data_IF_713319825374
#
_entry.id   IF_713319825374
#
_cell.length_a   1.000
_cell.length_b   1.000
_cell.length_c   1.000
_cell.angle_alpha   90.00
_cell.angle_beta   90.00
_cell.angle_gamma   90.00
#
_symmetry.space_group_name_H-M   'P 1'
#
loop_
_entity.id
_entity.type
_entity.pdbx_description
1 polymer ?
#
# COMPACT_ATOMS: atom_id res chain seq x y z
N UNK A 1 -3.13 -4.19 -36.93
CA UNK A 1 -2.18 -4.70 -38.43
C UNK A 1 -0.43 -5.28 -37.87
N UNK A 2 0.11 -4.05 -37.19
CA UNK A 2 1.77 -5.00 -37.25
C UNK A 2 1.90 -5.74 -35.54
N UNK A 3 1.08 -4.92 -34.78
CA UNK A 3 0.74 -5.62 -33.33
C UNK A 3 1.06 -7.73 -33.60
N UNK A 4 0.19 -8.03 -34.15
CA UNK A 4 -0.28 -9.45 -34.38
C UNK A 4 0.77 -10.08 -34.98
N UNK A 5 1.80 -9.24 -35.87
CA UNK A 5 3.37 -10.16 -36.06
C UNK A 5 4.54 -9.78 -35.28
N UNK A 6 4.23 -9.65 -34.15
CA UNK A 6 5.41 -9.05 -32.88
C UNK A 6 5.35 -9.66 -32.21
N UNK A 7 6.18 -10.50 -31.24
CA UNK A 7 6.18 -10.78 -29.63
C UNK A 7 6.34 -9.93 -29.05
N UNK A 8 5.30 -9.14 -27.99
CA UNK A 8 5.34 -8.13 -26.85
C UNK A 8 6.16 -8.25 -25.45
N UNK A 9 7.24 -8.70 -25.69
CA UNK A 9 7.96 -8.77 -24.78
C UNK A 9 7.67 -7.46 -23.16
N UNK A 10 7.04 -7.62 -22.32
CA UNK A 10 6.72 -6.57 -21.15
C UNK A 10 8.27 -6.69 -20.16
N UNK A 11 9.03 -5.53 -19.97
CA UNK A 11 10.27 -5.35 -19.63
C UNK A 11 8.96 -4.23 -18.37
N UNK A 12 9.42 -5.16 -16.85
CA UNK A 12 8.45 -4.07 -15.31
C UNK A 12 9.87 -3.52 -14.79
N UNK A 13 9.52 -2.44 -14.11
CA UNK A 13 10.22 -1.46 -13.67
C UNK A 13 11.01 -1.87 -12.42
N UNK A 14 12.05 -1.39 -11.74
CA UNK A 14 12.82 -1.60 -10.72
C UNK A 14 12.35 -1.02 -9.62
N UNK A 15 12.60 -2.20 -8.29
CA UNK A 15 12.90 -1.69 -7.22
C UNK A 15 13.64 -0.60 -7.03
N UNK A 16 13.27 0.07 -5.48
CA UNK A 16 14.26 1.01 -4.90
C UNK A 16 15.45 0.24 -4.71
N UNK A 17 15.74 -1.15 -4.20
CA UNK A 17 16.98 -2.07 -4.28
C UNK A 17 17.77 -1.82 -4.98
N UNK A 18 17.19 -2.81 -6.44
CA UNK A 18 17.77 -2.98 -7.71
C UNK A 18 17.87 -1.34 -8.60
N UNK A 19 17.32 -0.15 -8.42
CA UNK A 19 17.74 1.26 -8.92
C UNK A 19 19.23 1.58 -8.24
N UNK A 20 19.64 1.24 -6.67
CA UNK A 20 20.53 1.58 -5.81
C UNK A 20 21.90 0.90 -6.52
N UNK A 21 21.88 -0.73 -6.76
CA UNK A 21 22.60 -1.47 -7.81
C UNK A 21 22.88 -1.02 -9.18
N UNK A 22 22.02 -0.69 -9.57
CA UNK A 22 21.94 -0.44 -11.10
C UNK A 22 22.58 0.91 -11.34
N UNK A 23 22.56 1.89 -10.38
CA UNK A 23 23.26 3.32 -10.49
C UNK A 23 24.34 3.53 -9.93
N UNK A 24 24.49 2.58 -8.90
CA UNK A 24 26.64 2.09 -8.53
C UNK A 24 27.08 1.75 -9.34
N UNK A 25 26.16 0.51 -10.23
CA UNK A 25 27.63 -0.55 -11.09
C UNK A 25 27.74 -0.10 -12.45
N UNK A 26 26.07 1.17 -12.58
CA UNK A 26 26.62 1.55 -14.28
C UNK A 26 26.20 2.70 -14.57
N UNK A 27 25.58 3.32 -13.74
CA UNK A 27 24.95 5.11 -14.53
C UNK A 27 25.92 5.86 -13.72
N UNK A 28 26.60 5.77 -12.69
CA UNK A 28 27.89 6.45 -11.76
C UNK A 28 29.15 6.68 -12.10
N UNK A 29 29.61 5.39 -12.58
CA UNK A 29 31.03 5.01 -13.10
C UNK A 29 30.03 6.12 -14.68
N UNK A 30 29.37 5.77 -15.59
CA UNK A 30 28.71 6.24 -16.72
C UNK A 30 29.08 7.78 -16.57
N UNK A 31 28.14 8.25 -15.69
CA UNK A 31 28.55 9.79 -15.55
C UNK A 31 29.50 10.49 -14.86
N UNK A 32 30.20 9.91 -14.49
CA UNK A 32 31.92 10.18 -13.70
C UNK A 32 32.35 10.33 -15.32
N UNK A 33 32.72 9.75 -15.91
CA UNK A 33 33.24 9.68 -17.10
C UNK A 33 32.74 10.67 -18.24
N UNK A 34 31.27 10.95 -18.37
CA UNK A 34 30.51 11.95 -19.19
C UNK A 34 30.90 13.58 -19.12
N UNK A 35 31.14 13.76 -17.72
CA UNK A 35 31.15 14.75 -17.30
C UNK A 35 32.91 15.11 -17.19
N UNK A 36 33.77 14.34 -17.55
CA UNK A 36 35.48 14.20 -17.29
C UNK A 36 36.10 14.55 -15.95
N UNK A 37 34.95 13.62 -15.07
CA UNK A 37 35.80 14.12 -13.39
C UNK A 37 36.56 12.32 -13.41
N UNK A 38 37.54 12.46 -12.92
CA UNK A 38 38.58 11.63 -12.39
C UNK A 38 38.28 10.60 -10.70
N UNK A 39 38.95 9.61 -11.28
CA UNK A 39 38.63 8.72 -10.36
C UNK A 39 39.00 8.98 -8.84
N UNK A 40 37.49 9.14 -7.87
CA UNK A 40 37.83 9.48 -6.91
C UNK A 40 37.70 11.23 -6.52
N UNK A 41 36.95 11.79 -7.31
CA UNK A 41 37.23 12.79 -7.28
C UNK A 41 35.26 13.78 -6.89
N UNK A 42 34.72 12.28 -7.32
CA UNK A 42 33.60 12.22 -6.70
C UNK A 42 32.91 10.73 -5.94
N UNK A 43 32.23 10.61 -4.94
CA UNK A 43 31.88 9.26 -4.34
C UNK A 43 30.14 9.81 -3.76
N UNK A 44 29.41 8.46 -4.87
CA UNK A 44 28.28 8.42 -3.68
C UNK A 44 28.36 7.52 -2.64
N UNK A 45 27.67 7.90 -1.27
CA UNK A 45 27.06 7.23 -0.73
C UNK A 45 25.85 6.65 -0.50
N UNK A 46 25.54 5.29 -0.42
CA UNK A 46 24.24 4.40 -0.76
C UNK A 46 22.75 5.65 -0.44
N UNK A 47 23.17 5.94 0.59
CA UNK A 47 22.49 6.91 1.30
C UNK A 47 21.98 8.21 0.61
N UNK A 48 23.02 8.98 -0.46
CA UNK A 48 22.40 10.01 -1.18
C UNK A 48 21.85 9.16 -1.78
N UNK A 49 22.03 8.14 -3.18
CA UNK A 49 21.56 7.13 -4.08
C UNK A 49 19.89 7.27 -3.86
N UNK A 50 19.84 6.67 -2.56
CA UNK A 50 17.91 6.45 -2.28
C UNK A 50 17.17 7.75 -2.16
N UNK A 51 17.93 9.26 -1.52
CA UNK A 51 17.71 10.71 -1.78
C UNK A 51 17.19 11.15 -3.24
N UNK A 52 18.25 10.44 -4.13
CA UNK A 52 17.87 10.72 -5.24
C UNK A 52 16.72 10.26 -5.59
N UNK A 53 16.30 9.14 -5.15
CA UNK A 53 15.42 7.95 -5.78
C UNK A 53 14.35 8.82 -5.79
N UNK A 54 13.96 8.89 -4.10
CA UNK A 54 12.71 9.34 -3.13
C UNK A 54 11.98 10.98 -3.41
N UNK A 55 13.36 11.43 -3.47
CA UNK A 55 13.26 12.71 -3.33
C UNK A 55 13.22 13.61 -4.46
N UNK A 56 14.24 13.10 -5.65
CA UNK A 56 14.45 13.96 -7.30
C UNK A 56 13.71 12.90 -8.20
N UNK A 57 13.27 11.83 -8.13
CA UNK A 57 12.85 10.97 -9.41
C UNK A 57 11.01 10.46 -9.01
N UNK A 58 10.47 10.27 -9.80
CA UNK A 58 8.98 9.67 -9.79
C UNK A 58 8.96 8.66 -11.35
N UNK A 59 9.58 7.92 -11.36
CA UNK A 59 9.71 6.83 -12.54
C UNK A 59 9.52 5.55 -12.25
N UNK A 60 9.29 4.34 -13.28
CA UNK A 60 9.64 3.47 -12.97
C UNK A 60 10.82 2.58 -13.72
N UNK A 61 11.38 3.34 -14.12
CA UNK A 61 12.74 3.40 -15.13
C UNK A 61 13.97 3.90 -13.99
N UNK A 62 14.86 4.15 -15.09
CA UNK A 62 16.48 5.17 -14.40
C UNK A 62 16.35 6.32 -14.86
N UNK A 63 15.71 6.85 -16.12
CA UNK A 63 16.76 7.59 -16.80
C UNK A 63 16.81 9.31 -16.40
N UNK A 64 15.18 9.43 -15.45
CA UNK A 64 15.52 10.59 -14.75
C UNK A 64 16.55 10.51 -13.32
N UNK A 65 16.43 9.12 -12.71
CA UNK A 65 17.68 8.83 -11.80
C UNK A 65 19.05 9.18 -12.62
N UNK A 66 19.26 8.75 -13.81
CA UNK A 66 20.44 9.01 -14.45
C UNK A 66 20.77 10.66 -14.70
N UNK A 67 19.55 11.37 -15.19
CA UNK A 67 20.19 12.45 -15.41
C UNK A 67 19.99 13.44 -13.93
N UNK A 68 19.71 13.05 -12.69
CA UNK A 68 19.74 14.02 -11.87
C UNK A 68 21.26 13.40 -11.27
N UNK A 69 21.88 12.33 -11.38
CA UNK A 69 22.84 11.93 -11.26
C UNK A 69 24.14 12.45 -12.06
N UNK A 70 23.91 13.13 -13.39
CA UNK A 70 24.53 13.23 -13.83
C UNK A 70 24.45 15.04 -13.61
N UNK A 71 23.65 15.97 -13.03
CA UNK A 71 23.45 16.71 -12.62
C UNK A 71 24.25 17.37 -11.30
N UNK A 72 24.29 16.39 -10.44
CA UNK A 72 25.09 16.47 -9.41
C UNK A 72 26.47 15.89 -9.71
N UNK A 73 27.02 15.15 -10.80
CA UNK A 73 28.28 14.99 -11.26
C UNK A 73 28.48 16.30 -12.27
N UNK A 74 28.35 17.21 -12.59
CA UNK A 74 28.28 18.39 -13.17
C UNK A 74 28.80 19.41 -12.32
N UNK A 75 27.48 20.00 -11.17
CA UNK A 75 27.53 20.87 -10.49
C UNK A 75 28.95 20.85 -9.70
N UNK A 76 30.05 19.23 -9.36
CA UNK A 76 30.89 18.71 -8.64
C UNK A 76 32.11 19.28 -9.79
N UNK A 77 31.91 19.08 -10.65
CA UNK A 77 33.04 18.90 -12.33
C UNK A 77 32.99 20.70 -12.21
N UNK A 78 32.05 22.00 -11.92
CA UNK A 78 32.09 22.62 -12.10
C UNK A 78 33.03 23.54 -11.17
N UNK A 79 33.16 22.86 -9.86
CA UNK A 79 33.66 23.44 -8.30
C UNK A 79 35.00 22.83 -8.59
N UNK A 80 35.30 21.89 -9.34
CA UNK A 80 36.74 20.94 -9.49
C UNK A 80 37.34 21.70 -10.48
N UNK A 81 36.67 22.15 -11.57
CA UNK A 81 37.71 22.96 -12.43
C UNK A 81 37.73 24.54 -12.07
N UNK A 82 37.04 24.75 -11.27
CA UNK A 82 36.95 26.50 -10.73
C UNK A 82 38.19 26.20 -9.01
N UNK A 83 39.27 25.41 -9.04
CA UNK A 83 39.63 24.59 -8.03
C UNK A 83 38.92 25.00 -6.48
N UNK A 84 38.22 24.92 -6.26
CA UNK A 84 36.86 25.30 -5.17
C UNK A 84 37.36 23.96 -4.52
N UNK A 85 37.18 22.67 -5.06
CA UNK A 85 36.60 21.49 -4.65
C UNK A 85 37.54 20.57 -5.32
N UNK A 86 38.90 19.53 -4.51
CA UNK A 86 39.62 18.62 -4.90
C UNK A 86 38.56 16.94 -4.95
N UNK A 87 38.03 16.95 -3.79
CA UNK A 87 37.05 15.43 -4.20
C UNK A 87 35.96 16.35 -2.70
N UNK A 88 34.61 15.38 -3.71
CA UNK A 88 33.26 15.79 -2.93
C UNK A 88 32.30 14.66 -2.87
N UNK A 89 32.45 13.97 -1.71
CA UNK A 89 31.53 12.99 -1.20
C UNK A 89 29.54 13.26 -0.85
N UNK A 90 28.86 12.34 -1.67
CA UNK A 90 28.02 12.54 -2.10
C UNK A 90 27.46 12.29 -0.54
N UNK A 91 26.87 13.04 0.21
CA UNK A 91 25.52 12.60 0.84
C UNK A 91 24.40 12.97 0.85
N UNK A 92 23.22 12.61 1.55
CA UNK A 92 21.87 13.37 1.55
C UNK A 92 22.12 15.16 1.35
N UNK A 93 22.45 15.73 2.45
CA UNK A 93 22.35 16.71 2.20
C UNK A 93 23.30 17.44 1.42
N UNK A 94 24.77 16.92 1.33
CA UNK A 94 25.18 17.05 -0.30
C UNK A 94 24.56 17.53 -1.35
N UNK A 95 22.89 16.26 -1.64
CA UNK A 95 22.28 16.16 -2.67
C UNK A 95 21.07 17.42 -2.26
N UNK A 96 20.44 17.92 -1.23
CA UNK A 96 20.00 19.03 -1.07
C UNK A 96 20.32 20.46 -1.34
N UNK A 97 21.85 20.57 -0.99
CA UNK A 97 23.09 21.67 -1.23
C UNK A 97 22.79 21.73 -2.51
N UNK A 98 23.14 20.71 -3.47
CA UNK A 98 23.54 20.83 -5.16
C UNK A 98 22.03 20.61 -5.56
N UNK A 99 20.50 20.53 -5.37
CA UNK A 99 19.75 20.29 -6.27
C UNK A 99 18.76 21.17 -5.89
N UNK A 100 19.01 21.57 -4.61
CA UNK A 100 17.97 22.23 -3.80
C UNK A 100 16.84 21.33 -3.37
N UNK A 101 15.44 22.29 -3.10
CA UNK A 101 14.51 21.70 -2.33
C UNK A 101 14.19 20.06 -3.09
N UNK A 102 13.58 19.38 -2.58
CA UNK A 102 13.10 17.74 -3.16
C UNK A 102 12.05 18.23 -3.62
N UNK A 103 11.31 17.30 -4.74
CA UNK A 103 10.49 17.79 -5.75
C UNK A 103 9.59 16.83 -5.16
N UNK A 104 10.08 15.41 -4.36
CA UNK A 104 8.31 14.41 -4.40
C UNK A 104 8.81 14.31 -2.82
N UNK A 105 7.89 14.37 -1.81
CA UNK A 105 7.42 14.02 -0.40
C UNK A 105 7.39 12.96 0.20
N UNK A 106 7.19 11.42 -1.13
CA UNK A 106 6.83 10.56 -0.91
C UNK A 106 5.84 10.10 0.09
N UNK A 107 5.73 9.88 1.03
CA UNK A 107 4.37 9.42 2.30
C UNK A 107 3.81 10.56 2.38
N UNK A 108 4.29 11.71 2.85
CA UNK A 108 3.95 12.89 3.28
C UNK A 108 2.53 13.56 2.43
N UNK A 109 2.74 13.58 0.95
CA UNK A 109 2.23 14.22 -0.35
C UNK A 109 0.95 12.82 0.31
N UNK A 110 0.93 11.68 0.51
CA UNK A 110 -0.33 11.01 0.70
C UNK A 110 -0.67 11.36 1.77
N UNK A 111 -0.35 11.34 2.77
CA UNK A 111 -1.16 11.95 4.24
C UNK A 111 -1.79 12.96 3.93
N UNK A 112 -1.19 14.23 3.53
CA UNK A 112 -1.51 15.82 3.64
C UNK A 112 -2.91 15.38 2.93
N UNK A 113 -2.83 14.64 1.49
CA UNK A 113 -4.17 14.44 0.72
C UNK A 113 -5.51 13.81 1.36
N UNK A 114 -5.00 12.89 1.76
CA UNK A 114 -6.27 11.59 2.15
C UNK A 114 -6.65 12.14 3.81
N UNK A 115 -6.23 12.95 5.01
CA UNK A 115 -6.66 13.27 5.61
C UNK A 115 -7.96 14.42 5.41
N UNK A 116 -8.41 14.72 4.34
CA UNK A 116 -9.77 15.17 3.93
C UNK A 116 -11.11 14.13 4.04
N UNK A 117 -11.79 13.96 4.41
CA UNK A 117 -12.56 13.20 3.88
C UNK A 117 -13.02 13.37 2.64
N UNK A 118 -13.29 11.99 1.74
CA UNK A 118 -13.70 12.26 0.63
C UNK A 118 -12.44 12.02 -0.24
N UNK A 119 -10.86 11.64 0.13
CA UNK A 119 -10.25 11.50 -0.68
C UNK A 119 -9.80 10.19 -0.59
N UNK A 120 -9.32 9.38 -1.66
CA UNK A 120 -8.72 7.59 -1.32
C UNK A 120 -7.87 7.85 -2.04
N UNK A 121 -6.74 7.11 -1.78
CA UNK A 121 -5.18 6.81 -2.28
C UNK A 121 -6.02 5.22 -3.57
N UNK A 122 -6.19 5.30 -4.64
CA UNK A 122 -5.94 4.28 -5.34
C UNK A 122 -4.72 4.25 -6.48
N UNK A 123 -4.54 2.75 -6.57
CA UNK A 123 -3.49 2.14 -7.58
C UNK A 123 -4.00 2.22 -9.11
N UNK A 124 -3.23 2.67 -10.00
CA UNK A 124 -3.30 2.59 -11.25
C UNK A 124 -1.82 2.14 -12.25
N UNK A 125 -2.48 1.69 -13.11
CA UNK A 125 -1.92 1.05 -14.22
C UNK A 125 -1.78 1.95 -15.54
N UNK A 126 0.17 2.53 -15.57
CA UNK A 126 -0.05 3.22 -16.82
C UNK A 126 0.94 2.29 -17.97
N UNK A 127 1.38 2.82 -19.15
CA UNK A 127 2.24 2.46 -19.58
C UNK A 127 3.61 2.46 -19.53
N UNK A 128 3.93 3.64 -18.49
CA UNK A 128 5.12 3.90 -18.10
C UNK A 128 5.76 3.34 -16.52
N UNK A 129 4.38 2.35 -16.14
CA UNK A 129 4.45 1.30 -14.87
C UNK A 129 3.51 2.25 -14.15
N UNK A 130 3.04 1.63 -12.77
CA UNK A 130 2.34 1.51 -11.88
C UNK A 130 2.53 3.37 -11.10
N UNK A 131 0.89 3.56 -10.63
CA UNK A 131 1.34 5.39 -9.96
C UNK A 131 0.14 5.46 -8.87
N UNK A 132 0.06 6.14 -8.15
CA UNK A 132 -0.49 6.77 -6.78
C UNK A 132 -1.50 7.57 -7.62
N UNK A 133 -2.93 7.44 -7.61
CA UNK A 133 -3.85 8.39 -7.71
C UNK A 133 -4.15 8.75 -6.39
N UNK A 134 -4.96 9.97 -6.76
CA UNK A 134 -5.76 10.29 -5.14
C UNK A 134 -7.18 10.62 -6.00
N UNK A 135 -8.27 9.93 -5.95
CA UNK A 135 -9.71 9.84 -6.14
C UNK A 135 -10.05 10.73 -5.17
N UNK A 136 -11.20 12.17 -5.61
CA UNK A 136 -11.61 13.54 -4.75
C UNK A 136 -12.97 13.58 -4.95
N UNK A 137 -14.00 13.10 -3.88
CA UNK A 137 -14.96 13.48 -4.08
C UNK A 137 -15.55 14.58 -3.17
N UNK A 138 -16.06 15.74 -3.58
CA UNK A 138 -16.76 16.50 -2.53
C UNK A 138 -18.50 17.00 -2.82
N UNK A 139 -19.21 17.21 -1.79
CA UNK A 139 -20.56 17.85 -2.03
C UNK A 139 -21.08 19.15 -1.91
N UNK A 140 -22.04 19.57 -2.91
CA UNK A 140 -22.51 20.69 -2.72
C UNK A 140 -24.43 20.80 -2.54
N UNK A 141 -24.83 21.71 -1.47
CA UNK A 141 -26.17 21.76 -1.94
C UNK A 141 -26.76 21.26 -3.04
N UNK A 142 -27.53 20.73 -3.17
CA UNK A 142 -28.05 20.85 -4.66
C UNK A 142 -29.43 19.44 -4.56
N UNK A 143 -29.65 18.99 -5.50
CA UNK A 143 -31.02 18.58 -6.24
C UNK A 143 -30.90 16.73 -6.73
N UNK A 144 -29.50 16.42 -6.10
CA UNK A 144 -28.94 14.64 -6.61
C UNK A 144 -28.29 14.74 -8.03
N UNK A 145 -27.93 15.62 -8.49
CA UNK A 145 -26.79 15.59 -9.67
C UNK A 145 -25.43 14.71 -9.56
N UNK A 146 -24.67 14.15 -10.06
CA UNK A 146 -23.98 13.50 -9.91
C UNK A 146 -22.56 13.44 -11.53
N UNK A 147 -21.84 14.54 -11.14
CA UNK A 147 -20.71 14.46 -11.87
C UNK A 147 -19.28 13.98 -11.54
N UNK A 148 -18.75 13.69 -12.88
CA UNK A 148 -17.72 13.12 -12.76
C UNK A 148 -16.40 13.44 -13.81
N UNK A 149 -15.51 14.00 -13.34
CA UNK A 149 -14.17 14.50 -14.13
C UNK A 149 -12.84 14.21 -13.96
N UNK A 150 -12.16 14.10 -15.12
CA UNK A 150 -10.78 13.64 -14.73
C UNK A 150 -10.70 12.91 -16.39
N UNK A 151 -11.00 13.46 -17.37
CA UNK A 151 -10.82 12.55 -18.68
C UNK A 151 -11.32 11.37 -18.57
N UNK A 152 -12.72 10.92 -18.38
CA UNK A 152 -12.83 9.34 -18.12
C UNK A 152 -13.06 8.53 -19.71
N UNK A 153 -13.02 7.45 -19.01
CA UNK A 153 -13.28 6.84 -20.64
C UNK A 153 -14.89 6.19 -19.98
N UNK A 154 -15.89 6.01 -20.80
CA UNK A 154 -17.31 5.41 -20.55
C UNK A 154 -17.29 4.05 -19.19
N UNK A 155 -16.56 2.99 -19.72
CA UNK A 155 -15.81 1.88 -18.82
C UNK A 155 -15.92 2.33 -17.54
N UNK A 156 -15.26 3.45 -17.19
CA UNK A 156 -14.81 4.37 -15.88
C UNK A 156 -16.04 5.32 -15.35
N UNK A 157 -16.75 5.86 -15.99
CA UNK A 157 -17.85 6.81 -15.59
C UNK A 157 -18.94 5.89 -15.11
N UNK A 158 -19.07 4.45 -15.87
CA UNK A 158 -20.29 3.12 -15.75
C UNK A 158 -19.86 2.62 -14.17
N UNK A 159 -18.52 2.79 -13.44
CA UNK A 159 -18.00 2.21 -12.82
C UNK A 159 -18.01 3.58 -11.34
N UNK A 160 -17.84 4.27 -11.76
CA UNK A 160 -18.22 5.25 -10.75
C UNK A 160 -19.91 5.28 -10.41
N UNK A 161 -20.32 5.21 -11.53
CA UNK A 161 -21.87 5.41 -11.14
C UNK A 161 -22.32 4.25 -9.98
N UNK A 162 -21.79 2.93 -10.63
CA UNK A 162 -21.87 1.54 -9.90
C UNK A 162 -21.34 1.70 -8.58
N UNK A 163 -20.30 2.49 -8.05
CA UNK A 163 -19.82 3.07 -6.82
C UNK A 163 -20.64 3.84 -6.40
N UNK A 164 -21.19 5.18 -6.67
CA UNK A 164 -22.12 5.67 -6.16
C UNK A 164 -23.40 4.53 -5.97
N UNK A 165 -23.90 4.12 -6.37
CA UNK A 165 -25.19 3.34 -6.40
C UNK A 165 -25.15 2.29 -5.39
N UNK A 166 -23.98 1.56 -5.33
CA UNK A 166 -23.81 0.92 -4.07
C UNK A 166 -23.53 1.34 -2.73
N UNK A 167 -22.81 2.88 -2.75
CA UNK A 167 -22.60 3.28 -1.18
C UNK A 167 -23.94 3.92 -1.04
N UNK A 168 -24.94 4.43 -1.78
CA UNK A 168 -26.05 4.55 -1.86
C UNK A 168 -26.99 3.14 -0.99
N UNK A 169 -26.83 2.40 -1.71
CA UNK A 169 -27.55 1.20 -0.93
C UNK A 169 -27.37 0.64 0.41
N UNK A 170 -25.98 0.74 0.80
CA UNK A 170 -25.58 0.59 1.94
C UNK A 170 -25.34 1.72 3.04
N UNK A 171 -26.20 2.62 2.84
CA UNK A 171 -25.98 4.11 4.09
C UNK A 171 -26.07 4.02 5.10
N UNK A 172 -27.46 3.17 5.48
CA UNK A 172 -28.12 2.57 6.79
C UNK A 172 -26.94 2.04 7.38
N UNK A 173 -26.13 0.98 7.11
CA UNK A 173 -24.90 0.19 7.62
C UNK A 173 -23.78 1.15 7.98
N UNK A 174 -23.62 2.42 7.29
CA UNK A 174 -22.64 2.82 7.02
C UNK A 174 -23.20 4.69 8.22
N UNK A 175 -24.35 4.59 8.60
CA UNK A 175 -24.59 5.75 9.29
C UNK A 175 -25.11 7.25 8.54
N UNK A 176 -25.46 6.72 7.21
CA UNK A 176 -25.78 8.24 6.44
C UNK A 176 -26.84 8.33 6.29
N UNK A 177 -27.36 9.71 6.62
CA UNK A 177 -28.93 9.79 6.70
C UNK A 177 -29.12 9.82 5.15
N UNK A 178 -30.65 9.19 4.71
CA UNK A 178 -30.88 8.75 3.68
C UNK A 178 -31.05 10.33 2.63
N UNK A 179 -31.67 11.49 3.37
CA UNK A 179 -31.60 12.77 3.49
C UNK A 179 -30.12 13.30 2.88
N UNK A 180 -28.90 12.79 3.03
CA UNK A 180 -27.71 13.36 2.28
C UNK A 180 -27.78 12.99 0.91
N UNK A 181 -28.33 12.16 -0.14
CA UNK A 181 -28.44 11.78 -1.34
C UNK A 181 -28.90 12.61 -1.88
N UNK A 182 -30.11 13.25 -1.00
CA UNK A 182 -31.32 13.75 -1.68
C UNK A 182 -31.31 15.49 -1.68
N UNK A 183 -30.38 15.55 -0.77
CA UNK A 183 -30.16 17.16 -0.28
C UNK A 183 -28.41 17.75 -0.96
N UNK A 184 -27.76 16.82 -1.66
CA UNK A 184 -26.32 16.84 -2.35
C UNK A 184 -26.20 16.45 -3.81
N UNK A 185 -25.55 17.56 -4.12
CA UNK A 185 -25.25 17.04 -5.78
C UNK A 185 -23.22 16.61 -5.31
N UNK A 186 -23.19 16.16 -5.49
CA UNK A 186 -22.00 15.43 -5.87
C UNK A 186 -20.95 15.25 -6.84
N UNK A 187 -19.98 15.78 -7.12
CA UNK A 187 -18.78 15.71 -7.13
C UNK A 187 -18.04 14.76 -7.53
N UNK A 188 -17.41 14.12 -8.16
CA UNK A 188 -16.26 12.85 -8.11
C UNK A 188 -15.17 13.13 -9.40
N UNK A 189 -13.67 13.56 -8.71
CA UNK A 189 -12.85 13.84 -9.41
C UNK A 189 -11.62 12.57 -9.80
N UNK A 190 -11.37 12.24 -10.74
CA UNK A 190 -10.47 11.12 -10.77
C UNK A 190 -9.37 11.67 -11.68
N UNK A 191 -8.36 12.55 -11.07
CA UNK A 191 -7.27 13.24 -11.84
C UNK A 191 -6.61 12.18 -13.00
N UNK A 192 -6.93 12.67 -14.18
CA UNK A 192 -5.97 12.25 -15.23
C UNK A 192 -4.65 12.54 -15.32
N UNK A 193 -3.40 11.10 -15.71
CA UNK A 193 -2.39 11.99 -16.24
C UNK A 193 -2.58 12.19 -17.84
N UNK A 194 -1.56 12.09 -18.87
CA UNK A 194 -1.40 12.42 -20.03
C UNK A 194 -2.71 11.34 -21.09
N UNK A 195 -3.04 10.20 -20.50
CA UNK A 195 -3.58 9.08 -21.40
C UNK A 195 -5.12 8.92 -20.45
N UNK A 196 -5.97 8.40 -21.05
CA UNK A 196 -7.38 8.07 -20.76
C UNK A 196 -7.28 6.71 -20.12
N UNK A 197 -7.54 7.14 -18.50
CA UNK A 197 -7.85 5.81 -18.21
C UNK A 197 -9.35 5.36 -18.17
N UNK A 198 -9.48 4.49 -18.75
CA UNK A 198 -10.39 3.37 -19.47
C UNK A 198 -10.82 2.06 -18.76
N UNK A 199 -10.62 1.91 -17.62
CA UNK A 199 -10.22 0.51 -16.76
C UNK A 199 -11.35 0.64 -15.44
N UNK A 200 -11.89 -0.32 -15.27
CA UNK A 200 -12.59 -0.11 -14.19
C UNK A 200 -12.48 -0.41 -12.94
N UNK A 201 -10.95 -0.34 -12.58
CA UNK A 201 -9.71 -1.25 -11.55
C UNK A 201 -9.66 -0.01 -10.37
N UNK A 202 -10.13 0.81 -10.66
CA UNK A 202 -10.40 2.11 -9.66
C UNK A 202 -11.96 2.12 -9.02
N UNK A 203 -12.70 1.09 -9.21
CA UNK A 203 -14.05 1.02 -8.24
C UNK A 203 -14.74 0.75 -6.93
N UNK A 204 -13.89 0.88 -6.43
CA UNK A 204 -13.53 0.43 -4.59
C UNK A 204 -12.87 1.67 -4.39
N UNK A 205 -12.08 2.20 -5.05
CA UNK A 205 -11.20 3.27 -4.65
C UNK A 205 -12.24 4.66 -5.09
N UNK A 206 -12.90 4.66 -5.61
CA UNK A 206 -14.61 5.67 -5.75
C UNK A 206 -15.14 5.18 -4.26
N UNK A 207 -15.92 4.06 -4.63
CA UNK A 207 -16.42 3.74 -3.62
C UNK A 207 -16.17 4.15 -2.09
N UNK A 208 -14.72 4.21 -1.78
CA UNK A 208 -13.99 4.56 -0.42
C UNK A 208 -14.36 6.13 -0.43
N UNK A 209 -13.89 6.93 -1.55
CA UNK A 209 -14.04 8.20 -1.61
C UNK A 209 -15.21 8.61 -1.57
N UNK A 210 -16.25 8.42 -1.71
CA UNK A 210 -17.89 8.55 -1.47
C UNK A 210 -18.49 8.36 -0.31
N UNK A 211 -18.18 7.38 0.29
CA UNK A 211 -18.57 6.88 1.55
C UNK A 211 -17.47 7.41 2.79
N UNK A 212 -16.43 7.42 2.48
CA UNK A 212 -15.44 9.10 3.44
C UNK A 212 -16.05 9.83 3.16
N UNK A 213 -16.41 10.82 2.03
CA UNK A 213 -17.24 11.94 1.87
C UNK A 213 -19.01 12.10 2.74
N UNK A 214 -19.66 11.36 2.73
CA UNK A 214 -20.83 10.93 3.03
C UNK A 214 -20.52 11.09 4.53
N UNK A 215 -19.80 9.88 4.75
CA UNK A 215 -19.51 9.67 6.68
C UNK A 215 -18.99 10.37 7.34
N UNK A 216 -18.01 11.72 6.56
CA UNK A 216 -16.94 12.96 7.19
C UNK A 216 -15.78 11.88 7.94
N UNK A 217 -15.78 10.25 7.78
CA UNK A 217 -14.46 9.32 7.86
C UNK A 217 -13.53 9.75 7.17
N UNK A 218 -12.45 10.36 7.44
CA UNK A 218 -10.87 10.19 6.35
C UNK A 218 -10.66 8.58 6.14
N UNK A 219 -10.59 8.03 5.03
CA UNK A 219 -9.53 7.05 4.41
C UNK A 219 -8.30 6.98 5.38
N UNK A 220 -7.88 6.07 5.42
CA UNK A 220 -6.53 5.61 6.22
C UNK A 220 -5.59 6.24 5.49
N UNK A 221 -4.70 6.87 5.90
CA UNK A 221 -3.12 7.45 4.99
C UNK A 221 -2.05 6.76 4.23
N UNK A 222 -1.80 5.60 5.61
CA UNK A 222 -0.72 4.28 4.91
C UNK A 222 -1.56 3.56 3.92
N UNK A 223 -2.89 3.24 3.63
CA UNK A 223 -3.12 2.65 2.68
C UNK A 223 -3.52 2.80 0.82
N UNK A 224 -3.52 2.07 -0.24
CA UNK A 224 -3.44 2.45 -1.09
C UNK A 224 -4.91 1.61 -1.70
N UNK A 225 -5.64 1.12 -2.86
CA UNK A 225 -6.35 0.44 -3.04
C UNK A 225 -6.73 0.21 -4.78
N UNK A 226 -6.79 -1.20 -4.93
CA UNK A 226 -7.46 -1.46 -6.31
C UNK A 226 -8.32 -2.38 -6.59
N UNK A 227 -9.72 -2.75 -7.86
CA UNK A 227 -10.33 -3.08 -7.63
C UNK A 227 -11.67 -2.72 -8.69
N UNK A 228 -12.00 -3.54 -9.40
CA UNK A 228 -13.73 -3.49 -10.24
C UNK A 228 -14.52 -3.58 -9.02
N UNK A 229 -15.68 -2.47 -9.53
CA UNK A 229 -17.15 -2.96 -8.31
C UNK A 229 -18.17 -3.22 -8.79
N UNK A 230 -19.14 -4.22 -8.60
CA UNK A 230 -20.24 -4.56 -9.10
C UNK A 230 -21.38 -3.60 -8.56
N UNK A 231 -22.35 -3.49 -8.93
CA UNK A 231 -23.61 -3.17 -8.10
C UNK A 231 -24.09 -3.70 -6.91
N UNK A 232 -23.68 -5.23 -7.10
CA UNK A 232 -23.69 -5.90 -5.99
C UNK A 232 -22.73 -5.81 -4.58
N UNK A 233 -21.79 -4.83 -4.98
CA UNK A 233 -21.27 -5.05 -3.61
C UNK A 233 -19.53 -5.92 -3.89
N UNK A 234 -19.72 -6.50 -5.47
CA UNK A 234 -18.76 -8.41 -5.17
C UNK A 234 -17.12 -7.08 -6.11
N UNK A 235 -16.18 -7.39 -5.52
CA UNK A 235 -14.80 -6.77 -5.96
C UNK A 235 -14.16 -8.03 -7.30
N UNK A 236 -14.27 -7.60 -8.32
CA UNK A 236 -13.60 -8.05 -8.95
C UNK A 236 -11.94 -8.21 -9.25
N UNK A 237 -11.34 -9.28 -9.74
CA UNK A 237 -9.76 -9.09 -10.23
C UNK A 237 -9.46 -7.76 -11.11
N UNK A 238 -8.49 -7.71 -10.85
CA UNK A 238 -7.33 -6.76 -12.24
C UNK A 238 -6.32 -6.95 -12.70
N UNK A 239 -5.67 -6.58 -13.29
CA UNK A 239 -4.64 -6.19 -14.20
C UNK A 239 -3.45 -5.33 -13.48
N UNK A 240 -2.24 -5.86 -14.04
CA UNK A 240 -1.15 -5.03 -13.81
C UNK A 240 -0.74 -5.22 -11.91
N UNK A 241 -1.19 -6.17 -11.27
CA UNK A 241 -1.15 -5.92 -9.86
C UNK A 241 0.82 -5.98 -9.18
N UNK A 242 1.72 -6.29 -10.42
CA UNK A 242 3.03 -6.42 -9.76
C UNK A 242 3.00 -4.68 -9.68
N UNK A 243 3.32 -4.01 -11.08
CA UNK A 243 3.32 -2.79 -10.73
C UNK A 243 2.35 -1.86 -10.10
N UNK A 244 1.17 -1.96 -9.87
CA UNK A 244 0.32 -1.21 -8.75
C UNK A 244 1.34 -1.65 -7.61
N UNK A 245 1.63 -2.39 -7.23
CA UNK A 245 2.18 -3.14 -6.08
C UNK A 245 3.71 -2.37 -5.90
N UNK A 246 4.78 -2.65 -7.05
CA UNK A 246 5.84 -1.54 -6.80
C UNK A 246 5.17 -0.03 -6.65
N UNK A 247 4.33 0.76 -7.01
CA UNK A 247 3.89 1.66 -7.06
C UNK A 247 3.81 1.85 -5.61
N UNK A 248 2.85 1.20 -5.13
CA UNK A 248 2.48 1.25 -3.58
C UNK A 248 4.01 1.50 -2.96
N UNK A 249 5.21 0.11 -3.19
CA UNK A 249 6.25 0.24 -2.00
C UNK A 249 6.79 1.42 -2.48
N UNK A 250 6.68 2.27 -3.29
CA UNK A 250 7.82 3.18 -3.75
C UNK A 250 7.05 4.62 -3.27
N UNK A 251 5.89 4.61 -3.35
CA UNK A 251 5.05 5.57 -2.05
C UNK A 251 5.54 5.49 -0.82
N UNK A 252 6.08 4.79 -0.48
CA UNK A 252 6.19 4.45 0.98
C UNK A 252 4.68 3.83 1.93
N UNK A 253 3.63 3.06 0.61
CA UNK A 253 2.34 2.63 1.21
C UNK A 253 2.64 1.42 2.47
N UNK A 254 1.99 1.73 3.05
CA UNK A 254 2.30 0.17 4.52
C UNK A 254 1.12 -0.92 4.09
N UNK A 255 0.13 -0.56 4.10
CA UNK A 255 -1.15 -1.72 3.38
C UNK A 255 -1.97 -1.19 1.80
N UNK A 256 -1.50 -2.49 1.12
CA UNK A 256 -2.79 -2.73 0.14
C UNK A 256 -3.78 -3.51 0.14
N UNK A 257 -5.04 -2.84 -0.36
CA UNK A 257 -6.25 -3.75 -0.95
C UNK A 257 -5.86 -4.15 -2.26
N UNK A 258 -6.37 -5.60 -1.87
CA UNK A 258 -6.48 -6.15 -3.53
C UNK A 258 -7.67 -7.17 -3.46
N UNK A 259 -8.18 -7.72 -5.04
CA UNK A 259 -9.24 -8.46 -5.14
C UNK A 259 -8.48 -9.69 -4.54
N UNK A 260 -9.68 -10.58 -3.67
CA UNK A 260 -8.62 -11.87 -3.29
C UNK A 260 -8.50 -13.21 -4.32
N UNK A 261 -9.00 -12.93 -5.49
CA UNK A 261 -8.84 -13.32 -7.04
C UNK A 261 -7.00 -12.80 -7.19
N UNK A 262 -6.70 -12.15 -6.99
CA UNK A 262 -5.24 -11.85 -7.15
C UNK A 262 -4.31 -11.83 -6.25
N UNK A 263 -4.80 -12.70 -5.56
CA UNK A 263 -3.62 -13.79 -4.54
C UNK A 263 -2.09 -13.86 -5.53
N UNK A 264 -2.74 -15.07 -6.30
CA UNK A 264 -1.71 -15.82 -7.36
C UNK A 264 -1.05 -14.75 -8.39
N UNK A 265 -1.00 -13.29 -8.40
CA UNK A 265 -0.18 -12.77 -9.14
C UNK A 265 0.42 -11.94 -7.94
N UNK A 266 1.02 -12.19 -6.81
CA UNK A 266 1.71 -11.59 -5.77
C UNK A 266 2.79 -12.86 -6.08
N UNK A 267 3.15 -13.95 -6.63
CA UNK A 267 4.14 -14.66 -7.14
C UNK A 267 5.00 -13.91 -8.09
N UNK A 268 4.46 -13.04 -9.05
CA UNK A 268 5.44 -12.51 -9.51
C UNK A 268 6.20 -10.64 -9.08
N UNK A 269 5.56 -10.49 -7.76
CA UNK A 269 6.50 -9.52 -7.09
C UNK A 269 7.88 -10.10 -6.03
N UNK A 270 8.45 -8.84 -6.47
CA UNK A 270 9.33 -9.53 -5.63
C UNK A 270 9.54 -9.58 -3.90
N UNK A 271 10.21 -10.60 -3.38
CA UNK A 271 10.12 -10.90 -1.65
C UNK A 271 10.06 -9.66 -0.97
N UNK A 272 11.45 -8.83 -1.25
CA UNK A 272 11.51 -7.36 -0.57
C UNK A 272 10.13 -6.45 -0.69
N UNK A 273 8.80 -6.43 -1.32
CA UNK A 273 8.30 -5.93 -1.41
C UNK A 273 7.13 -6.70 -0.93
N UNK A 274 6.54 -7.97 -1.00
CA UNK A 274 5.85 -8.54 -0.18
C UNK A 274 6.58 -8.45 1.37
N UNK A 275 7.47 -8.06 1.92
CA UNK A 275 7.87 -8.07 3.81
C UNK A 275 7.28 -6.89 3.94
N UNK A 276 7.98 -5.94 2.65
CA UNK A 276 7.35 -4.45 3.54
C UNK A 276 6.16 -3.98 3.33
N UNK A 277 5.13 -5.19 2.19
CA UNK A 277 3.86 -4.31 2.37
C UNK A 277 2.74 -5.42 3.16
N UNK A 278 1.96 -5.46 4.26
CA UNK A 278 0.48 -5.53 4.36
C UNK A 278 -0.28 -5.65 3.29
N UNK A 279 -0.80 -7.08 2.57
CA UNK A 279 -1.68 -7.09 2.05
C UNK A 279 -2.81 -7.48 2.51
N UNK A 280 -4.01 -6.98 1.83
CA UNK A 280 -5.46 -6.85 2.35
C UNK A 280 -6.46 -7.48 1.53
N UNK A 281 -6.61 -9.02 1.09
CA UNK A 281 -7.19 -9.54 0.22
C UNK A 281 -8.65 -9.27 0.47
N UNK A 282 -10.10 -8.49 -0.78
CA UNK A 282 -11.42 -8.81 -0.04
C UNK A 282 -12.12 -9.69 -1.76
N UNK A 283 -13.34 -9.82 -0.48
CA UNK A 283 -14.13 -10.33 -1.85
C UNK A 283 -15.39 -9.41 -1.92
N UNK A 284 -15.92 -8.60 -1.27
CA UNK A 284 -16.89 -7.45 -1.23
C UNK A 284 -16.23 -5.98 -0.67
N UNK A 285 -16.84 -5.12 -1.40
CA UNK A 285 -17.08 -3.38 -1.06
C UNK A 285 -17.01 -3.20 0.75
N UNK A 286 -17.70 -4.02 1.29
CA UNK A 286 -18.05 -3.78 2.35
C UNK A 286 -16.49 -4.17 3.60
N UNK A 287 -16.02 -5.14 3.44
CA UNK A 287 -14.82 -5.44 3.63
C UNK A 287 -13.28 -4.32 3.48
N UNK A 288 -13.48 -3.61 2.34
CA UNK A 288 -13.15 -2.37 1.65
C UNK A 288 -12.97 -1.42 2.73
N UNK A 289 -14.38 -1.02 2.46
CA UNK A 289 -15.05 -0.02 3.46
C UNK A 289 -14.96 -0.19 4.63
N UNK A 290 -14.60 -0.81 5.67
CA UNK A 290 -14.43 -1.46 7.00
C UNK A 290 -12.53 -1.39 7.13
N UNK A 291 -12.13 -1.79 5.81
CA UNK A 291 -10.22 -1.57 6.19
C UNK A 291 -9.66 -0.01 5.89
N UNK A 292 -10.55 0.39 4.96
CA UNK A 292 -10.22 1.97 4.65
C UNK A 292 -10.71 3.01 5.74
N UNK A 293 -12.22 2.58 6.24
CA UNK A 293 -12.74 4.33 6.94
C UNK A 293 -12.54 3.43 8.97
N UNK A 294 -11.32 2.30 9.02
CA UNK A 294 -10.81 2.34 10.39
C UNK A 294 -12.31 1.39 11.13
N UNK A 295 -13.00 0.76 10.73
CA UNK A 295 -14.10 0.01 11.42
C UNK A 295 -13.48 -1.36 11.75
N UNK A 296 -13.51 -0.88 13.28
CA UNK A 296 -13.44 -2.08 14.10
C UNK A 296 -13.90 -3.60 13.78
N UNK A 297 -13.10 -4.01 12.71
CA UNK A 297 -13.03 -5.78 12.80
C UNK A 297 -12.03 -6.22 13.66
N UNK A 298 -12.52 -6.51 14.53
CA UNK A 298 -11.53 -7.93 15.24
C UNK A 298 -10.75 -8.68 14.46
N UNK A 299 -9.09 -8.01 14.56
CA UNK A 299 -8.19 -9.43 14.23
C UNK A 299 -8.33 -10.29 14.81
N UNK A 300 -8.73 -11.47 14.08
CA UNK A 300 -8.13 -12.86 14.39
C UNK A 300 -6.79 -13.00 14.13
N UNK A 301 -6.22 -12.47 15.62
CA UNK A 301 -4.69 -12.92 15.95
C UNK A 301 -4.71 -13.98 15.76
N UNK A 302 -3.58 -15.21 14.87
CA UNK A 302 -3.36 -16.02 14.57
C UNK A 302 -3.14 -16.87 16.28
N UNK A 303 -3.78 -17.65 16.59
CA UNK A 303 -3.62 -18.41 17.73
C UNK A 303 -1.65 -18.96 17.91
N UNK A 304 -1.30 -18.05 18.96
CA UNK A 304 0.21 -18.36 19.55
C UNK A 304 0.49 -19.79 19.63
N UNK A 305 1.15 -20.78 18.96
CA UNK A 305 1.82 -21.93 19.23
C UNK A 305 1.72 -22.43 20.92
N UNK A 306 0.96 -22.61 21.37
CA UNK A 306 0.90 -23.59 22.65
C UNK A 306 2.92 -24.01 22.72
N UNK A 307 3.70 -23.28 23.23
CA UNK A 307 4.68 -23.88 23.56
C UNK A 307 4.79 -24.85 24.59
N UNK A 308 5.38 -26.11 24.51
CA UNK A 308 5.60 -27.48 25.57
C UNK A 308 6.26 -26.82 26.55
N UNK A 309 5.18 -27.37 27.55
CA UNK A 309 5.89 -26.99 29.12
C UNK A 309 6.66 -28.03 29.50
N UNK A 310 7.98 -28.10 29.88
CA UNK A 310 9.03 -29.00 30.51
C UNK A 310 8.82 -28.35 32.14
N UNK A 311 9.31 -29.87 32.70
CA UNK A 311 8.64 -29.95 33.90
C UNK A 311 9.60 -29.36 35.36
N UNK A 312 8.84 -28.35 35.86
CA UNK A 312 9.48 -28.09 37.01
C UNK A 312 9.74 -28.78 38.07
N UNK A 313 11.55 -28.84 38.17
CA UNK A 313 11.84 -29.40 39.15
C UNK A 313 12.10 -29.04 40.77
N UNK A 314 11.38 -29.28 41.81
CA UNK A 314 11.13 -29.31 43.34
C UNK A 314 12.94 -29.52 44.02
N UNK A 315 13.07 -28.40 44.45
CA UNK A 315 14.36 -28.26 45.70
C UNK A 315 13.39 -27.75 46.90
N UNK A 316 13.89 -28.44 48.40
CA UNK A 316 13.04 -27.55 49.57
C UNK A 316 13.50 -26.39 50.46
N UNK A 317 12.34 -26.76 50.68
CA UNK A 317 12.58 -25.36 51.75
C UNK A 317 12.25 -25.71 53.13
N UNK A 318 13.08 -25.01 54.55
CA UNK A 318 13.38 -26.54 55.41
C UNK A 318 12.33 -25.56 56.83
N UNK A 319 11.61 -26.11 57.54
CA UNK A 319 10.79 -26.01 58.79
C UNK A 319 11.12 -24.73 59.17
N UNK A 320 10.31 -23.78 59.98
CA UNK A 320 10.00 -23.62 61.39
C UNK A 320 8.56 -23.50 61.85
N UNK A 321 8.90 -24.42 62.87
CA UNK A 321 8.05 -24.44 64.62
C UNK A 321 6.31 -23.54 64.34
N UNK A 322 5.78 -24.78 64.70
CA UNK A 322 4.12 -24.80 65.49
C UNK A 322 3.97 -23.85 66.62
N UNK A 323 2.79 -23.72 66.95
CA UNK A 323 1.59 -25.03 67.53
C UNK A 323 0.19 -24.60 66.97
N UNK A 324 -0.41 -25.30 66.95
CA UNK A 324 -1.69 -26.00 67.17
C UNK A 324 -2.78 -25.21 67.07
N UNK A 325 -4.00 -25.69 66.86
CA UNK A 325 -4.67 -26.55 67.94
C UNK A 325 -6.19 -27.14 66.55
N UNK A 326 -6.50 -28.31 66.80
CA UNK A 326 -7.50 -28.93 66.76
C UNK A 326 -8.89 -28.35 65.71
N UNK A 327 -9.28 -29.18 64.68
CA UNK A 327 -10.23 -30.61 65.09
C UNK A 327 -10.35 -31.69 63.63
N UNK A 328 -9.93 -32.37 63.34
CA UNK A 328 -11.48 -33.83 63.20
C UNK A 328 -12.29 -32.95 62.17
N UNK A 329 -12.81 -33.44 60.97
CA UNK A 329 -13.62 -34.83 60.92
C UNK A 329 -13.98 -34.30 59.49
N UNK A 330 -14.21 -35.44 58.05
CA UNK A 330 -14.52 -36.40 57.97
C UNK A 330 -14.55 -36.78 56.36
N UNK A 331 -13.58 -37.96 55.79
CA UNK A 331 -14.24 -38.94 54.97
C UNK A 331 -15.38 -38.26 54.35
N UNK A 332 -15.88 -38.87 53.08
CA UNK A 332 -15.49 -40.30 52.46
C UNK A 332 -16.10 -40.70 50.91
N UNK A 333 -14.84 -40.57 49.88
CA UNK A 333 -15.11 -41.80 48.63
C UNK A 333 -16.12 -42.68 48.75
N UNK A 334 -15.67 -43.36 47.74
CA UNK A 334 -16.61 -43.26 46.58
C UNK A 334 -17.78 -44.64 46.03
N UNK A 335 -18.06 -44.99 44.75
CA UNK A 335 -17.99 -45.75 44.44
C UNK A 335 -18.46 -45.50 42.46
N UNK A 336 -17.90 -46.05 41.46
CA UNK A 336 -18.03 -46.64 40.51
C UNK A 336 -18.32 -48.16 40.45
N UNK A 337 -17.69 -48.89 39.60
CA UNK A 337 -18.34 -49.58 37.44
C UNK A 337 -19.55 -50.01 37.40
N UNK A 338 -19.81 -50.21 36.34
CA UNK A 338 -19.90 -51.23 35.16
C UNK A 338 -19.86 -50.86 33.93
N UNK A 339 -18.84 -50.96 32.72
CA UNK A 339 -19.27 -50.92 31.42
C UNK A 339 -19.73 -52.90 31.48
N UNK A 340 -19.66 -53.22 29.99
CA UNK A 340 -19.12 -52.79 28.64
C UNK A 340 -20.23 -53.01 27.26
N UNK A 341 -19.54 -52.45 26.38
CA UNK A 341 -20.14 -53.03 24.98
C UNK A 341 -20.41 -53.86 24.09
N UNK A 342 -20.32 -54.58 22.69
CA UNK A 342 -20.22 -53.74 21.50
C UNK A 342 -21.33 -54.42 20.47
N UNK A 343 -21.10 -53.99 19.20
CA UNK A 343 -21.57 -54.60 18.08
C UNK A 343 -22.82 -53.85 17.88
N UNK A 344 -22.69 -53.78 16.32
CA UNK A 344 -22.67 -53.99 14.88
C UNK A 344 -22.62 -52.91 13.91
N UNK A 345 -21.75 -52.87 12.71
CA UNK A 345 -22.82 -52.14 11.23
C UNK A 345 -22.63 -53.40 10.14
N UNK A 346 -22.98 -53.18 9.24
CA UNK A 346 -23.30 -52.11 8.33
C UNK A 346 -24.43 -52.09 7.09
N UNK A 347 -25.00 -51.26 6.63
CA UNK A 347 -25.62 -51.04 4.88
C UNK A 347 -25.61 -49.89 4.72
#
# INVERSE_FOLDING_TARGET
PLLDRMEVIRLSGYTEGEKVIIAKNYLIPRQIRENSLRKGEITFTELAIRELIQAYTREAGVRNLEREIGRVARKVATGVAAGKTKKKKVTPAVVTELLGKARYLGPEEIADRTQIPGVAAGLAWTPAGGDILFIEATAMKGGKDFKVTGLLGDVMKESAQAALSYVRSVSESLNIKDSYWSENDIHLHVPAGAQPKDGPSAGITMASALASLATGIAVRSDLAMTGEITLRGKVLPIGGVKEKVLAAHRAGLKTVILPKRNAVDLEDVPDEVKEAIDFVFVDTVDEVLSTALGGKRKSKRKAKKRTAAKPRKKTPSKAKTQPASKSKKKLSRPRKPHSPEPVGAPR
#
